data_IF_862013863874
#
_entry.id   IF_862013863874
#
_cell.length_a   1.000
_cell.length_b   1.000
_cell.length_c   1.000
_cell.angle_alpha   90.00
_cell.angle_beta   90.00
_cell.angle_gamma   90.00
#
_symmetry.space_group_name_H-M   'P 1'
#
loop_
_entity.id
_entity.type
_entity.pdbx_description
1 polymer ?
#
# COMPACT_ATOMS: atom_id res chain seq x y z
N UNK A 1 -14.10 31.09 -6.86
CA UNK A 1 -14.05 31.58 -5.83
C UNK A 1 -14.07 30.87 -4.57
N UNK A 2 -13.71 30.25 -4.00
CA UNK A 2 -14.32 29.50 -2.59
C UNK A 2 -13.18 29.98 -1.54
N UNK A 3 -14.21 29.65 0.31
CA UNK A 3 -12.88 31.18 0.86
C UNK A 3 -11.66 29.90 1.35
N UNK A 4 -11.85 28.57 0.69
CA UNK A 4 -10.42 28.11 0.98
C UNK A 4 -9.54 28.62 0.04
N UNK A 5 -9.71 28.46 -1.07
CA UNK A 5 -9.41 29.13 -2.16
C UNK A 5 -8.35 30.80 -1.97
N UNK A 6 -9.66 31.35 -1.45
CA UNK A 6 -9.00 32.87 -1.10
C UNK A 6 -8.25 33.05 0.08
N UNK A 7 -8.47 32.02 0.87
CA UNK A 7 -7.59 31.91 2.30
C UNK A 7 -6.26 31.87 1.80
N UNK A 8 -5.94 30.96 0.92
CA UNK A 8 -4.72 30.09 0.67
C UNK A 8 -3.80 31.16 -0.44
N UNK A 9 -4.77 31.58 -1.34
CA UNK A 9 -4.32 32.87 -1.69
C UNK A 9 -3.49 34.13 -1.00
N UNK A 10 -4.16 34.25 0.07
CA UNK A 10 -3.91 35.55 0.57
C UNK A 10 -2.90 35.19 1.47
N UNK A 11 -2.87 34.47 1.83
CA UNK A 11 -1.78 33.31 3.12
C UNK A 11 -0.10 33.06 2.27
N UNK A 12 -0.28 32.97 1.04
CA UNK A 12 0.71 32.96 -0.38
C UNK A 12 1.48 34.12 -0.99
N UNK A 13 0.46 34.99 -0.74
CA UNK A 13 0.64 36.14 -0.85
C UNK A 13 -0.01 36.62 -2.83
N UNK A 14 -0.32 35.48 -3.17
CA UNK A 14 -0.82 35.57 -4.81
C UNK A 14 -1.96 36.80 -4.76
N UNK A 15 -1.36 37.24 -5.70
CA UNK A 15 -2.64 38.44 -6.60
C UNK A 15 -4.04 37.52 -7.28
N UNK A 16 -5.22 37.72 -6.26
CA UNK A 16 -6.63 37.35 -6.80
C UNK A 16 -6.53 37.29 -8.77
N UNK A 17 -6.24 38.13 -9.21
CA UNK A 17 -6.45 38.69 -10.39
C UNK A 17 -5.42 37.62 -11.44
N UNK A 18 -4.28 37.70 -10.23
CA UNK A 18 -3.18 36.58 -11.67
C UNK A 18 -3.00 35.23 -11.79
N UNK A 19 -4.36 34.75 -10.74
CA UNK A 19 -4.38 33.27 -10.74
C UNK A 19 -5.81 33.02 -11.77
N UNK A 20 -4.77 31.99 -12.46
CA UNK A 20 -6.26 31.54 -14.08
C UNK A 20 -5.82 30.16 -13.40
N UNK A 21 -7.56 29.77 -14.14
CA UNK A 21 -7.85 28.27 -13.64
C UNK A 21 -8.48 28.02 -15.10
N UNK A 22 -7.71 27.09 -15.92
CA UNK A 22 -8.61 25.96 -16.71
C UNK A 22 -9.37 25.16 -16.66
N UNK A 23 -10.36 25.12 -17.53
CA UNK A 23 -11.82 24.13 -17.40
C UNK A 23 -11.60 23.13 -18.34
N UNK A 24 -11.51 21.74 -18.71
CA UNK A 24 -11.32 20.82 -19.42
C UNK A 24 -12.71 20.25 -19.24
N UNK A 25 -14.19 19.97 -20.26
CA UNK A 25 -14.56 18.92 -20.90
C UNK A 25 -14.73 17.53 -21.16
N UNK A 26 -14.52 16.60 -20.33
CA UNK A 26 -14.12 14.97 -20.88
C UNK A 26 -15.44 14.71 -21.24
N UNK A 27 -15.28 13.54 -22.04
CA UNK A 27 -16.44 12.87 -21.72
C UNK A 27 -16.30 11.61 -20.73
N UNK A 28 -17.26 11.46 -19.79
CA UNK A 28 -17.32 10.60 -18.55
C UNK A 28 -16.82 8.89 -18.72
N UNK A 29 -16.37 8.45 -18.04
CA UNK A 29 -15.64 6.93 -18.46
C UNK A 29 -16.32 6.59 -17.09
N UNK A 30 -17.27 5.23 -17.77
CA UNK A 30 -18.27 4.96 -17.02
C UNK A 30 -17.84 3.63 -15.96
N UNK A 31 -16.56 3.98 -15.35
CA UNK A 31 -16.11 3.43 -14.32
C UNK A 31 -17.20 2.74 -12.77
N UNK A 32 -18.33 3.49 -12.81
CA UNK A 32 -19.58 2.82 -12.12
C UNK A 32 -19.88 1.49 -12.60
N UNK A 33 -19.33 0.80 -14.15
CA UNK A 33 -19.94 -0.03 -14.58
C UNK A 33 -18.68 -1.01 -14.65
N UNK A 34 -17.16 -0.53 -14.47
CA UNK A 34 -16.39 -1.25 -14.49
C UNK A 34 -15.15 -1.22 -13.08
N UNK A 35 -14.20 -0.79 -13.39
CA UNK A 35 -13.43 -0.58 -11.87
C UNK A 35 -12.64 1.20 -12.15
N UNK A 36 -11.83 1.33 -11.34
CA UNK A 36 -10.88 2.54 -11.22
C UNK A 36 -9.76 2.71 -10.00
N UNK A 37 -8.64 3.20 -10.51
CA UNK A 37 -7.99 3.47 -8.94
C UNK A 37 -7.16 4.73 -9.77
N UNK A 38 -5.69 4.65 -9.00
CA UNK A 38 -4.16 5.11 -8.90
C UNK A 38 -3.31 4.35 -9.49
N UNK A 39 -2.58 5.24 -10.03
CA UNK A 39 -1.46 4.49 -10.50
C UNK A 39 -0.18 5.39 -10.09
N UNK A 40 1.20 4.91 -9.42
CA UNK A 40 2.48 6.04 -9.20
C UNK A 40 3.59 5.05 -10.33
N UNK A 41 4.55 6.31 -10.64
CA UNK A 41 5.65 5.27 -11.59
C UNK A 41 7.22 4.95 -10.42
N UNK A 42 6.53 5.08 -9.33
CA UNK A 42 7.46 4.59 -8.43
C UNK A 42 6.38 3.78 -7.37
N UNK A 43 7.27 3.42 -6.56
CA UNK A 43 6.65 2.68 -4.93
C UNK A 43 6.80 3.32 -4.02
N UNK A 44 5.47 3.96 -3.51
CA UNK A 44 5.61 4.89 -2.80
C UNK A 44 6.16 5.02 -1.40
N UNK A 45 6.11 3.98 -0.82
CA UNK A 45 6.86 3.46 0.18
C UNK A 45 8.33 4.00 0.28
N UNK A 46 9.07 2.90 -0.22
CA UNK A 46 10.60 2.81 -0.70
C UNK A 46 11.33 3.64 -1.13
N UNK A 47 10.26 4.90 -2.44
CA UNK A 47 10.96 5.47 -3.37
C UNK A 47 11.30 5.09 -4.82
N UNK A 48 11.02 3.35 -4.60
CA UNK A 48 12.07 2.68 -5.78
C UNK A 48 11.06 2.95 -6.92
N UNK A 49 12.27 3.35 -7.67
CA UNK A 49 11.61 3.66 -8.98
C UNK A 49 11.63 2.75 -10.20
N UNK A 50 11.71 1.78 -10.26
CA UNK A 50 11.84 0.68 -11.22
C UNK A 50 10.77 0.10 -10.89
N UNK A 51 9.54 0.11 -10.71
CA UNK A 51 7.85 -0.40 -10.36
C UNK A 51 6.98 0.67 -10.70
N UNK A 52 6.04 0.37 -11.49
CA UNK A 52 4.60 1.10 -11.30
C UNK A 52 3.96 0.35 -10.42
N UNK A 53 3.43 1.03 -9.55
CA UNK A 53 2.60 0.39 -8.46
C UNK A 53 1.14 0.87 -8.66
N UNK A 54 0.46 0.17 -8.98
CA UNK A 54 -1.70 0.23 -8.97
C UNK A 54 -2.27 -0.31 -8.34
N UNK A 55 -3.38 0.91 -7.73
CA UNK A 55 -4.11 0.11 -7.40
C UNK A 55 -5.73 0.08 -8.36
N UNK A 56 -6.70 -0.45 -7.91
CA UNK A 56 -7.89 -0.56 -8.12
C UNK A 56 -8.89 -0.99 -7.43
N UNK A 57 -10.07 -1.10 -7.64
CA UNK A 57 -11.62 -0.82 -6.97
C UNK A 57 -12.25 -1.05 -7.83
N UNK A 58 -13.79 -1.33 -7.74
CA UNK A 58 -14.73 -1.43 -8.54
C UNK A 58 -15.46 -0.17 -8.26
N UNK A 59 -16.22 0.52 -9.68
CA UNK A 59 -16.97 1.64 -9.20
C UNK A 59 -16.27 2.60 -9.19
N UNK A 60 -16.64 3.95 -9.32
CA UNK A 60 -16.02 5.21 -9.47
C UNK A 60 -14.72 5.76 -8.78
N UNK A 61 -14.00 6.19 -8.78
CA UNK A 61 -12.79 6.09 -8.47
C UNK A 61 -12.35 7.16 -6.96
N UNK A 62 -13.46 7.56 -6.81
CA UNK A 62 -13.60 8.56 -5.57
C UNK A 62 -13.69 7.63 -4.21
N UNK A 63 -14.02 6.88 -4.06
CA UNK A 63 -13.91 5.78 -3.11
C UNK A 63 -12.64 5.58 -2.89
N UNK A 64 -11.40 5.52 -4.13
CA UNK A 64 -9.89 4.64 -3.98
C UNK A 64 -9.42 6.28 -3.80
N UNK A 65 -9.63 7.42 -3.90
CA UNK A 65 -9.28 8.71 -3.80
C UNK A 65 -9.08 9.23 -2.10
N UNK A 66 -10.54 8.92 -1.91
CA UNK A 66 -11.12 9.18 -0.66
C UNK A 66 -10.45 8.09 0.57
N UNK A 67 -9.70 6.91 0.20
CA UNK A 67 -9.28 5.70 0.94
C UNK A 67 -10.86 5.39 1.94
N UNK A 68 -11.74 5.15 0.99
CA UNK A 68 -13.07 4.60 1.35
C UNK A 68 -13.57 3.16 1.49
N UNK A 69 -12.49 2.49 0.52
CA UNK A 69 -12.48 1.29 0.38
C UNK A 69 -10.62 0.83 0.40
N UNK A 70 -10.57 -0.21 0.41
CA UNK A 70 -9.15 -1.08 0.36
C UNK A 70 -8.73 -1.51 -1.03
N UNK A 71 -8.33 -1.72 -1.82
CA UNK A 71 -8.42 -1.54 -3.03
C UNK A 71 -7.42 -2.79 -3.50
N UNK A 72 -7.71 -3.58 -4.64
CA UNK A 72 -6.34 -4.61 -4.69
C UNK A 72 -5.19 -3.55 -5.19
N UNK A 73 -3.83 -4.08 -5.15
CA UNK A 73 -2.61 -3.55 -5.35
C UNK A 73 -1.63 -4.31 -6.49
N UNK A 74 -1.16 -4.00 -7.22
CA UNK A 74 -0.50 -4.35 -8.35
C UNK A 74 1.20 -3.83 -8.62
N UNK A 75 2.40 -4.92 -8.19
CA UNK A 75 3.46 -4.19 -8.37
C UNK A 75 3.63 -4.56 -10.19
N UNK A 76 4.41 -3.70 -11.00
CA UNK A 76 5.18 -4.26 -12.47
C UNK A 76 6.33 -3.94 -12.46
N UNK A 77 7.13 -4.76 -12.88
CA UNK A 77 8.43 -4.23 -12.54
C UNK A 77 8.92 -3.72 -14.60
N UNK A 78 9.60 -2.50 -14.22
CA UNK A 78 9.44 -1.55 -15.60
C UNK A 78 10.74 -2.05 -16.45
N UNK A 79 11.59 -2.70 -16.26
CA UNK A 79 12.72 -2.95 -16.75
C UNK A 79 11.92 -4.39 -17.70
N UNK A 80 11.77 -5.01 -16.82
CA UNK A 80 11.39 -6.70 -17.27
C UNK A 80 10.15 -6.57 -18.53
N UNK A 81 9.28 -5.40 -17.86
CA UNK A 81 7.92 -5.15 -19.32
C UNK A 81 9.03 -4.65 -20.68
N UNK A 82 9.70 -3.96 -20.55
CA UNK A 82 10.49 -3.16 -21.61
C UNK A 82 11.27 -4.16 -21.87
N UNK A 83 11.54 -5.57 -21.30
CA UNK A 83 12.16 -6.66 -22.25
C UNK A 83 10.74 -8.13 -23.21
N UNK A 84 9.77 -7.10 -23.08
CA UNK A 84 8.82 -8.16 -23.32
C UNK A 84 8.46 -8.78 -22.72
N UNK A 85 8.68 -9.52 -21.48
CA UNK A 85 8.78 -10.23 -20.59
C UNK A 85 7.44 -10.47 -19.71
N UNK A 86 6.76 -11.32 -18.91
CA UNK A 86 5.86 -11.24 -17.94
C UNK A 86 6.48 -10.01 -16.63
N UNK A 87 6.04 -9.03 -16.49
CA UNK A 87 6.20 -8.12 -15.22
C UNK A 87 5.70 -8.01 -14.47
N UNK A 88 4.58 -8.73 -13.84
CA UNK A 88 4.03 -8.24 -12.61
C UNK A 88 5.03 -9.49 -11.65
N UNK A 89 5.26 -8.52 -10.62
CA UNK A 89 6.03 -9.89 -9.86
C UNK A 89 5.06 -9.56 -8.39
N UNK A 90 4.06 -8.79 -8.36
CA UNK A 90 3.02 -9.30 -6.89
C UNK A 90 1.93 -8.07 -7.46
N UNK A 91 1.11 -9.34 -6.70
CA UNK A 91 -0.48 -8.60 -6.79
C UNK A 91 -0.84 -9.03 -5.60
N UNK A 92 -1.86 -7.95 -4.94
CA UNK A 92 -2.42 -7.79 -3.03
C UNK A 92 -4.21 -7.96 -3.78
N UNK A 93 -4.90 -8.92 -3.01
CA UNK A 93 -6.15 -8.91 -3.19
C UNK A 93 -6.81 -7.64 -1.91
N UNK A 94 -7.53 -6.87 -2.51
CA UNK A 94 -8.31 -5.89 -1.68
C UNK A 94 -9.55 -6.11 -1.13
N UNK A 95 -10.30 -5.89 -0.13
CA UNK A 95 -11.44 -6.58 0.48
C UNK A 95 -12.59 -5.66 -0.23
N UNK A 96 -12.55 -4.53 -0.84
CA UNK A 96 -13.39 -3.67 -2.04
C UNK A 96 -15.04 -4.00 -1.22
N UNK A 97 -15.17 -3.85 -0.06
CA UNK A 97 -16.47 -3.87 0.33
C UNK A 97 -17.26 -3.18 -0.29
N UNK A 98 -16.92 -2.01 -0.57
CA UNK A 98 -17.97 -1.25 -1.51
C UNK A 98 -17.57 -0.72 -2.48
N UNK A 99 -18.56 0.23 -3.25
CA UNK A 99 -18.00 0.88 -4.69
C UNK A 99 -19.36 1.68 -4.92
N UNK A 100 -18.70 2.98 -5.39
CA UNK A 100 -19.61 3.82 -5.91
C UNK A 100 -19.84 4.00 -7.32
N UNK A 101 -21.17 3.85 -7.40
CA UNK A 101 -21.89 4.27 -8.50
C UNK A 101 -22.76 5.68 -9.07
N UNK A 102 -23.11 5.63 -10.49
CA UNK A 102 -24.18 7.05 -10.68
C UNK A 102 -25.55 6.62 -9.80
N UNK A 103 -26.29 7.39 -9.11
CA UNK A 103 -27.46 7.33 -8.53
C UNK A 103 -28.69 7.24 -10.45
N UNK A 104 -29.29 6.96 -10.39
CA UNK A 104 -30.40 6.76 -11.44
C UNK A 104 -31.57 7.30 -11.02
N UNK A 105 -31.60 7.25 -9.39
CA UNK A 105 -33.09 7.86 -8.92
C UNK A 105 -33.11 9.16 -9.20
N UNK A 106 -33.63 9.62 -9.62
CA UNK A 106 -33.91 11.52 -9.78
C UNK A 106 -34.55 11.66 -8.38
N UNK A 107 -34.94 11.06 -7.80
CA UNK A 107 -35.69 11.33 -6.71
C UNK A 107 -35.18 12.01 -5.09
N UNK A 108 -33.47 10.69 -5.29
CA UNK A 108 -32.50 10.92 -4.29
C UNK A 108 -32.30 12.44 -4.03
N UNK A 109 -32.24 13.02 -5.35
CA UNK A 109 -31.35 14.53 -5.13
C UNK A 109 -29.71 14.73 -5.42
N UNK A 110 -29.26 13.10 -5.53
CA UNK A 110 -27.80 12.41 -5.45
C UNK A 110 -27.54 12.14 -6.70
N UNK A 111 -26.27 12.83 -7.48
CA UNK A 111 -25.53 12.21 -8.19
C UNK A 111 -24.72 10.91 -8.50
N UNK A 112 -24.56 10.71 -7.32
CA UNK A 112 -23.92 9.06 -7.06
C UNK A 112 -24.40 8.75 -6.02
N UNK A 113 -24.42 7.15 -5.51
CA UNK A 113 -24.33 6.46 -4.21
C UNK A 113 -23.55 5.30 -4.15
N UNK A 114 -23.46 5.00 -3.19
CA UNK A 114 -22.29 4.04 -2.67
C UNK A 114 -23.55 2.86 -1.91
N UNK A 115 -22.77 1.66 -2.79
CA UNK A 115 -23.36 -0.22 -2.59
C UNK A 115 -22.53 -0.76 -2.19
N UNK A 116 -22.80 -1.58 -1.85
CA UNK A 116 -21.67 -3.24 -1.21
C UNK A 116 -21.40 -3.83 -2.51
N UNK A 117 -20.06 -4.66 -2.56
CA UNK A 117 -19.95 -5.14 -3.60
C UNK A 117 -20.57 -6.71 -3.11
N UNK A 118 -21.03 -7.21 -3.74
CA UNK A 118 -20.86 -8.54 -3.77
C UNK A 118 -19.73 -9.66 -3.28
N UNK A 119 -19.51 -10.53 -2.26
CA UNK A 119 -19.03 -11.24 -1.83
C UNK A 119 -18.15 -12.16 -3.37
N UNK A 120 -18.51 -12.94 -4.07
CA UNK A 120 -18.42 -13.35 -5.45
C UNK A 120 -17.52 -12.55 -6.20
N UNK A 121 -17.87 -11.01 -6.00
CA UNK A 121 -16.75 -10.16 -6.76
C UNK A 121 -15.76 -9.48 -5.81
N UNK A 122 -15.90 -9.53 -4.98
CA UNK A 122 -14.61 -9.15 -3.77
C UNK A 122 -13.50 -10.24 -4.00
N UNK A 123 -13.92 -11.45 -4.05
CA UNK A 123 -12.86 -12.28 -4.34
C UNK A 123 -12.04 -12.63 -5.56
N UNK A 124 -12.55 -11.73 -6.24
CA UNK A 124 -11.71 -11.72 -7.55
C UNK A 124 -10.83 -10.12 -7.87
N UNK A 125 -9.83 -10.45 -8.40
CA UNK A 125 -9.08 -8.93 -8.77
C UNK A 125 -9.96 -8.48 -9.87
N UNK A 126 -10.10 -7.33 -9.46
CA UNK A 126 -11.01 -6.01 -9.99
C UNK A 126 -10.17 -6.03 -11.61
N UNK A 127 -8.85 -6.42 -11.48
CA UNK A 127 -8.12 -6.23 -13.21
C UNK A 127 -7.95 -7.65 -13.19
N UNK A 128 -7.61 -8.24 -15.18
CA UNK A 128 -6.25 -9.19 -15.53
C UNK A 128 -5.11 -8.19 -15.50
N UNK A 129 -4.30 -9.70 -16.19
CA UNK A 129 -2.78 -9.30 -15.93
C UNK A 129 -2.34 -8.50 -17.27
N UNK A 130 -3.15 -8.81 -18.47
CA UNK A 130 -3.31 -7.49 -19.72
C UNK A 130 -3.25 -6.59 -19.67
N UNK A 131 -4.68 -5.56 -18.64
CA UNK A 131 -5.18 -4.81 -18.15
C UNK A 131 -4.51 -3.99 -17.31
N UNK A 132 -2.99 -4.78 -16.06
CA UNK A 132 -2.69 -4.57 -15.63
C UNK A 132 -1.31 -3.77 -16.30
N UNK A 133 -0.52 -4.81 -17.03
CA UNK A 133 0.59 -4.25 -18.21
C UNK A 133 0.08 -3.40 -18.88
N UNK A 134 -1.17 -3.04 -19.90
CA UNK A 134 -1.52 -1.70 -19.98
C UNK A 134 -1.36 -0.67 -19.63
N UNK A 135 -1.68 -0.66 -18.34
CA UNK A 135 -1.67 0.43 -17.55
C UNK A 135 -0.61 1.00 -17.19
N UNK A 136 0.43 -0.46 -16.94
CA UNK A 136 1.78 0.18 -16.46
C UNK A 136 2.94 0.95 -17.98
N UNK A 137 2.36 0.33 -19.29
CA UNK A 137 2.68 0.96 -20.34
C UNK A 137 2.01 2.04 -20.65
N UNK A 138 1.00 2.59 -20.24
CA UNK A 138 0.36 4.20 -20.08
C UNK A 138 1.23 4.61 -19.17
N UNK A 139 1.56 4.21 -17.86
CA UNK A 139 2.11 5.33 -16.30
C UNK A 139 4.08 5.43 -17.12
N UNK A 140 4.47 4.77 -17.81
CA UNK A 140 5.46 4.68 -18.54
C UNK A 140 5.55 5.77 -19.37
N UNK A 141 4.88 5.55 -20.66
CA UNK A 141 5.07 6.77 -21.06
C UNK A 141 4.37 8.18 -20.72
N UNK A 142 4.32 8.35 -20.06
CA UNK A 142 3.84 9.62 -19.28
C UNK A 142 5.09 10.02 -18.82
N UNK A 143 5.54 9.17 -17.65
CA UNK A 143 6.88 9.33 -17.00
C UNK A 143 7.88 9.58 -17.81
N UNK A 144 7.60 9.34 -18.56
CA UNK A 144 8.86 9.28 -19.83
C UNK A 144 8.86 11.15 -20.85
N UNK A 145 7.68 11.15 -20.48
CA UNK A 145 6.97 12.57 -21.17
C UNK A 145 7.29 13.40 -20.26
N UNK A 146 7.03 13.18 -19.49
CA UNK A 146 7.28 14.46 -17.99
C UNK A 146 8.81 14.67 -17.08
N UNK A 147 9.26 13.47 -17.51
CA UNK A 147 10.74 13.37 -17.05
C UNK A 147 11.05 13.21 -15.64
N UNK A 148 9.69 12.65 -15.10
CA UNK A 148 9.67 12.48 -13.53
C UNK A 148 8.75 11.68 -13.09
N UNK A 149 8.62 11.12 -11.74
CA UNK A 149 7.67 10.33 -11.35
C UNK A 149 6.26 10.67 -11.18
N UNK A 150 5.46 10.12 -11.86
CA UNK A 150 3.91 10.34 -11.63
C UNK A 150 2.67 9.73 -11.17
N UNK A 151 1.48 10.47 -10.48
CA UNK A 151 1.04 9.78 -10.02
C UNK A 151 -0.30 10.30 -10.74
N UNK A 152 -1.53 9.00 -11.35
CA UNK A 152 -1.83 9.02 -12.12
C UNK A 152 -3.57 8.68 -12.12
N UNK A 153 -4.51 9.00 -12.27
CA UNK A 153 -5.83 8.38 -11.87
C UNK A 153 -6.13 7.83 -13.18
N UNK A 154 -6.91 6.97 -13.43
CA UNK A 154 -7.21 6.10 -14.39
C UNK A 154 -8.65 5.60 -14.04
N UNK A 155 -9.41 4.63 -15.04
CA UNK A 155 -10.39 4.53 -14.90
C UNK A 155 -11.09 2.92 -16.67
N UNK A 156 -11.79 2.40 -15.65
CA UNK A 156 -12.17 1.45 -17.12
C UNK A 156 -13.13 1.48 -17.41
N UNK A 157 -13.66 1.57 -18.23
CA UNK A 157 -15.51 1.82 -18.74
C UNK A 157 -15.38 0.36 -18.60
N UNK A 158 -16.90 0.58 -18.07
CA UNK A 158 -17.31 -1.04 -18.41
C UNK A 158 -18.61 -1.14 -19.32
N UNK A 159 -18.80 -0.03 -20.08
CA UNK A 159 -19.50 -0.46 -21.20
C UNK A 159 -18.65 -1.06 -22.93
N UNK A 160 -17.47 -0.32 -22.88
CA UNK A 160 -16.61 -0.26 -24.10
C UNK A 160 -15.25 -1.47 -23.62
N UNK A 161 -15.06 -1.37 -22.10
CA UNK A 161 -14.35 -2.47 -21.55
C UNK A 161 -12.42 -1.79 -21.71
N UNK A 162 -12.50 -0.49 -22.28
CA UNK A 162 -10.95 0.07 -22.58
C UNK A 162 -10.73 0.77 -20.77
N UNK A 163 -9.44 1.15 -20.87
CA UNK A 163 -8.76 1.96 -20.18
C UNK A 163 -8.52 3.01 -20.34
N UNK A 164 -8.80 3.60 -19.42
CA UNK A 164 -8.88 5.66 -20.10
C UNK A 164 -8.03 6.16 -18.66
N UNK A 165 -7.03 7.07 -19.09
CA UNK A 165 -6.05 8.01 -18.55
C UNK A 165 -7.18 9.43 -18.21
N UNK A 166 -7.61 9.29 -17.05
CA UNK A 166 -8.15 10.69 -16.25
C UNK A 166 -7.56 11.65 -15.87
N UNK A 167 -6.37 11.31 -15.25
CA UNK A 167 -5.36 12.92 -14.57
C UNK A 167 -4.18 12.38 -14.38
N UNK A 168 -2.86 13.13 -14.49
CA UNK A 168 -1.88 12.66 -14.59
C UNK A 168 -1.19 13.96 -14.18
N UNK A 169 -0.46 13.79 -12.57
CA UNK A 169 0.16 15.01 -12.02
C UNK A 169 1.73 14.41 -11.36
N UNK A 170 2.41 15.52 -11.01
CA UNK A 170 4.21 14.91 -10.74
C UNK A 170 3.70 14.34 -9.02
N UNK A 171 4.56 13.06 -9.14
CA UNK A 171 4.71 12.82 -7.82
C UNK A 171 5.27 13.79 -6.92
N UNK A 172 5.11 14.21 -5.52
CA UNK A 172 5.68 15.13 -4.97
C UNK A 172 6.51 14.61 -3.55
N UNK A 173 5.91 13.43 -2.79
CA UNK A 173 6.03 13.42 -1.79
C UNK A 173 7.42 12.21 -1.22
N UNK A 174 7.41 11.40 -2.05
CA UNK A 174 9.31 10.74 -2.43
C UNK A 174 10.05 11.33 -3.43
N UNK A 175 9.74 11.52 -4.08
CA UNK A 175 10.75 12.26 -5.36
C UNK A 175 11.06 13.76 -4.41
N UNK A 176 10.61 14.28 -3.62
CA UNK A 176 11.69 15.62 -3.30
C UNK A 176 12.37 15.33 -1.99
N UNK A 177 12.08 13.95 -1.25
CA UNK A 177 13.18 13.49 -0.27
C UNK A 177 14.28 13.30 -1.00
N UNK A 178 15.26 14.23 -1.21
CA UNK A 178 16.75 13.89 -1.07
C UNK A 178 16.92 12.66 -0.85
N UNK A 179 17.72 11.91 -1.27
CA UNK A 179 18.63 10.31 -0.47
C UNK A 179 19.31 11.21 0.71
N UNK A 180 18.80 10.38 2.12
CA UNK A 180 19.18 11.70 2.96
C UNK A 180 20.61 10.52 3.55
N UNK A 181 21.84 11.02 3.35
CA UNK A 181 22.88 10.24 3.78
C UNK A 181 23.00 9.82 4.78
N UNK A 182 21.96 9.76 5.89
CA UNK A 182 21.92 8.84 7.06
C UNK A 182 20.41 8.59 7.20
N UNK A 183 20.06 7.01 7.43
CA UNK A 183 19.13 6.68 7.26
C UNK A 183 18.41 6.10 8.51
N UNK A 184 17.15 5.93 9.16
CA UNK A 184 16.85 5.71 10.44
C UNK A 184 16.61 4.73 10.54
N UNK A 185 16.70 3.72 11.12
CA UNK A 185 16.19 2.25 11.38
C UNK A 185 15.21 1.90 12.56
N UNK A 186 14.01 2.01 12.84
CA UNK A 186 12.98 2.25 13.76
C UNK A 186 13.14 0.37 14.57
N UNK A 187 13.58 -0.16 15.80
CA UNK A 187 13.31 -1.52 15.63
C UNK A 187 13.11 -1.36 17.57
N UNK A 188 12.09 -2.88 17.54
CA UNK A 188 11.59 -2.45 18.77
C UNK A 188 12.25 -3.37 19.43
N UNK A 189 12.42 -2.87 20.83
CA UNK A 189 13.19 -3.46 21.66
C UNK A 189 12.52 -4.56 22.69
N UNK A 190 11.16 -5.11 22.18
CA UNK A 190 10.70 -6.16 23.07
C UNK A 190 9.54 -6.66 22.09
N UNK A 191 8.56 -7.42 23.09
CA UNK A 191 7.24 -8.23 22.25
C UNK A 191 6.48 -7.83 22.94
N UNK A 192 5.06 -7.69 22.50
CA UNK A 192 3.73 -7.36 22.46
C UNK A 192 2.80 -8.31 22.37
N UNK A 193 1.66 -7.90 22.87
CA UNK A 193 0.23 -8.77 22.30
C UNK A 193 0.06 -7.52 20.80
N UNK A 194 -0.22 -8.22 20.01
CA UNK A 194 -0.97 -7.48 19.01
C UNK A 194 -2.46 -7.08 18.86
N UNK A 195 -3.00 -6.37 18.81
CA UNK A 195 -4.44 -5.94 19.12
C UNK A 195 -5.24 -5.53 17.93
N UNK A 196 -4.16 -5.19 17.25
CA UNK A 196 -5.48 -5.15 15.44
C UNK A 196 -3.69 -4.92 14.55
N UNK A 197 -4.70 -5.30 13.54
CA UNK A 197 -2.93 -5.01 12.43
C UNK A 197 -3.66 -4.13 11.05
N UNK A 198 -2.92 -3.84 10.35
CA UNK A 198 -3.86 -3.44 8.73
C UNK A 198 -2.27 -2.69 8.49
N UNK A 199 -2.37 -2.26 7.07
CA UNK A 199 -1.35 -1.68 6.18
C UNK A 199 -0.35 -1.04 6.86
N UNK A 200 1.10 -1.14 7.08
CA UNK A 200 1.92 -0.04 7.02
C UNK A 200 1.89 0.74 6.30
N UNK A 201 1.95 2.08 6.64
CA UNK A 201 2.77 3.09 6.33
C UNK A 201 4.37 3.96 6.60
N UNK A 202 4.67 3.89 5.82
CA UNK A 202 6.55 4.11 6.35
C UNK A 202 6.80 3.08 6.94
N UNK A 203 7.68 3.73 7.77
CA UNK A 203 9.04 2.37 8.23
C UNK A 203 9.30 2.55 9.86
N UNK A 204 7.86 3.74 10.27
CA UNK A 204 8.75 3.76 11.83
C UNK A 204 7.60 3.38 12.68
N UNK A 205 8.34 3.98 14.03
CA UNK A 205 7.31 3.13 15.13
C UNK A 205 6.84 4.52 15.72
N UNK A 206 5.29 4.53 16.24
CA UNK A 206 4.65 5.52 17.21
C UNK A 206 3.89 5.03 18.19
N UNK A 207 4.27 5.51 19.46
CA UNK A 207 3.38 4.74 20.81
C UNK A 207 2.77 6.14 21.27
N UNK A 208 2.02 6.05 22.56
CA UNK A 208 0.86 6.85 22.58
C UNK A 208 -0.09 6.77 23.69
N UNK A 209 -0.74 7.10 23.70
CA UNK A 209 -2.58 7.18 24.45
C UNK A 209 -3.54 6.78 23.45
N UNK A 210 -4.07 5.95 23.07
CA UNK A 210 -5.11 6.18 21.84
C UNK A 210 -6.11 7.29 22.11
N UNK A 211 -6.36 7.39 21.23
CA UNK A 211 -7.61 8.95 20.85
C UNK A 211 -8.80 8.99 19.69
N UNK A 212 -9.93 8.27 19.90
CA UNK A 212 -10.62 7.27 19.15
C UNK A 212 -11.23 9.02 18.97
N UNK A 213 -11.41 9.12 17.51
CA UNK A 213 -12.08 10.61 17.24
C UNK A 213 -12.96 10.21 15.86
N UNK A 214 -14.62 10.06 16.05
CA UNK A 214 -15.45 10.04 14.96
C UNK A 214 -15.57 10.88 13.71
N UNK A 215 -15.41 11.82 14.06
CA UNK A 215 -15.82 13.17 13.20
C UNK A 215 -14.61 14.69 13.80
N UNK A 216 -15.27 15.31 13.13
CA UNK A 216 -14.31 16.93 13.06
C UNK A 216 -14.54 16.98 14.55
N UNK A 217 -15.59 17.19 15.01
CA UNK A 217 -15.86 17.68 16.27
C UNK A 217 -15.79 17.52 17.22
N UNK A 218 -14.41 16.13 17.41
CA UNK A 218 -14.14 15.56 18.28
C UNK A 218 -12.30 16.08 18.07
N UNK A 219 -12.05 16.48 16.90
CA UNK A 219 -10.49 16.61 16.91
C UNK A 219 -9.53 17.61 17.93
N UNK A 220 -10.25 18.26 18.55
CA UNK A 220 -10.01 18.91 19.95
C UNK A 220 -9.46 18.56 21.03
N UNK A 221 -9.66 16.97 21.18
CA UNK A 221 -9.45 15.83 21.97
C UNK A 221 -8.03 15.62 21.76
N UNK A 222 -7.22 15.51 20.78
CA UNK A 222 -6.19 14.89 20.45
C UNK A 222 -4.80 15.67 21.36
N UNK A 223 -4.25 15.43 21.75
CA UNK A 223 -3.38 15.87 22.50
C UNK A 223 -1.77 15.39 21.83
N UNK A 224 -0.80 16.19 21.71
CA UNK A 224 0.69 16.31 21.29
C UNK A 224 1.05 14.33 21.73
N UNK A 225 1.47 13.54 20.92
CA UNK A 225 1.72 12.68 21.36
C UNK A 225 1.11 11.14 21.70
N UNK A 226 -0.63 11.71 21.10
CA UNK A 226 -1.25 10.88 20.95
C UNK A 226 -1.59 9.50 19.74
N UNK A 227 -2.17 8.14 20.17
CA UNK A 227 -2.23 7.81 18.71
C UNK A 227 -3.53 8.32 18.26
N UNK A 228 -3.53 8.29 16.96
CA UNK A 228 -5.01 8.92 16.63
C UNK A 228 -5.96 7.57 15.43
N UNK A 229 -7.04 7.42 16.25
CA UNK A 229 -7.83 6.41 15.59
C UNK A 229 -9.01 6.91 15.17
N UNK A 230 -9.37 6.37 13.98
CA UNK A 230 -10.96 7.12 13.49
C UNK A 230 -11.13 6.35 11.83
N UNK A 231 -12.04 6.11 11.98
CA UNK A 231 -12.81 5.62 10.65
C UNK A 231 -11.88 5.54 9.49
N UNK A 232 -11.55 6.87 8.96
CA UNK A 232 -11.19 7.63 7.66
C UNK A 232 -10.62 9.06 7.94
N UNK A 233 -9.80 9.48 7.59
CA UNK A 233 -9.44 10.83 7.25
C UNK A 233 -9.46 11.30 6.34
N UNK A 234 -9.84 13.15 6.26
CA UNK A 234 -10.12 14.26 4.67
C UNK A 234 -9.16 14.93 5.22
N UNK A 235 -9.07 16.01 3.90
CA UNK A 235 -7.81 17.23 3.92
C UNK A 235 -7.65 17.46 5.22
N UNK A 236 -9.56 18.56 6.00
CA UNK A 236 -9.74 18.73 7.17
C UNK A 236 -8.99 18.34 8.34
N UNK A 237 -8.53 16.98 8.19
CA UNK A 237 -7.71 15.99 9.51
C UNK A 237 -6.34 16.62 9.35
N UNK A 238 -5.99 16.59 8.81
CA UNK A 238 -4.21 17.70 8.84
C UNK A 238 -3.65 18.29 9.96
N UNK A 239 -4.30 19.13 10.57
CA UNK A 239 -4.16 19.78 11.82
C UNK A 239 -3.82 19.15 13.21
N UNK A 240 -4.80 18.13 13.21
CA UNK A 240 -5.18 17.02 14.51
C UNK A 240 -4.21 15.80 14.24
N UNK A 241 -3.66 15.50 12.69
CA UNK A 241 -3.01 14.70 12.35
C UNK A 241 -1.47 15.02 12.81
N UNK A 242 -0.73 16.21 12.40
CA UNK A 242 0.14 17.23 12.97
C UNK A 242 0.91 16.60 14.67
N UNK A 243 -0.22 16.27 15.40
CA UNK A 243 0.07 16.01 16.59
C UNK A 243 0.13 14.76 17.50
N UNK A 244 -0.16 14.03 16.44
CA UNK A 244 -0.54 12.42 16.84
C UNK A 244 1.16 11.92 16.45
N UNK A 245 1.45 11.21 17.52
CA UNK A 245 2.84 10.68 17.02
C UNK A 245 2.42 8.81 16.26
N UNK A 246 1.10 8.56 16.08
CA UNK A 246 0.83 7.43 15.33
C UNK A 246 -0.90 7.51 15.03
N UNK A 247 -0.70 7.19 13.57
CA UNK A 247 -2.22 7.35 12.70
C UNK A 247 -2.48 6.33 12.81
N UNK A 248 -4.17 5.55 13.03
CA UNK A 248 -4.57 4.33 12.81
C UNK A 248 -6.10 4.18 12.10
N UNK A 249 -6.46 3.86 11.01
CA UNK A 249 -7.89 3.88 10.38
C UNK A 249 -8.35 2.87 9.84
N UNK A 250 -9.23 2.51 10.40
CA UNK A 250 -10.41 1.03 9.96
C UNK A 250 -10.40 1.00 8.35
N UNK A 251 -10.25 2.30 7.46
CA UNK A 251 -10.57 2.51 5.94
C UNK A 251 -9.42 2.93 5.34
N UNK A 252 -9.18 2.30 4.38
CA UNK A 252 -8.40 2.56 3.51
C UNK A 252 -6.38 1.84 3.40
N UNK A 253 -5.93 2.40 1.94
CA UNK A 253 -5.04 1.81 1.52
C UNK A 253 -3.87 2.45 1.66
N UNK A 254 -2.79 2.34 1.02
CA UNK A 254 -1.19 3.21 0.46
C UNK A 254 -1.65 4.68 0.24
N UNK A 255 -2.43 4.48 -0.62
CA UNK A 255 -3.26 6.32 -1.40
C UNK A 255 -4.14 7.17 -0.85
N UNK A 256 -4.27 6.41 0.20
CA UNK A 256 -5.41 7.09 0.94
C UNK A 256 -4.98 8.05 1.98
N UNK A 257 -5.47 9.72 2.41
CA UNK A 257 -5.30 10.49 2.56
C UNK A 257 -4.28 10.44 4.17
N UNK A 258 -5.06 9.67 5.00
CA UNK A 258 -4.42 8.74 6.15
C UNK A 258 -2.77 8.69 5.76
N UNK A 259 -2.54 7.66 4.44
CA UNK A 259 -0.96 7.57 4.16
C UNK A 259 -0.50 8.46 3.72
N UNK A 260 -0.89 9.62 2.75
CA UNK A 260 -0.29 10.53 2.16
C UNK A 260 0.43 11.65 3.06
N UNK A 261 -0.78 11.82 4.06
CA UNK A 261 -0.35 12.77 5.09
C UNK A 261 0.82 12.31 6.08
N UNK A 262 1.16 10.94 6.72
CA UNK A 262 1.71 10.69 7.31
C UNK A 262 3.28 10.17 6.85
N UNK A 263 2.99 9.87 5.54
CA UNK A 263 3.88 10.05 4.71
C UNK A 263 4.98 11.51 5.20
N UNK A 264 4.14 12.97 4.50
CA UNK A 264 5.08 14.12 4.42
C UNK A 264 4.97 14.12 5.93
N UNK A 265 4.36 14.05 7.15
CA UNK A 265 4.81 14.49 8.33
C UNK A 265 5.78 13.54 8.98
N UNK A 266 6.28 12.40 8.13
CA UNK A 266 7.14 11.49 8.36
C UNK A 266 6.66 10.63 9.93
N UNK A 267 5.39 10.34 9.90
CA UNK A 267 4.58 9.44 11.79
C UNK A 267 4.57 7.92 11.35
N UNK A 268 4.49 7.30 12.29
CA UNK A 268 3.97 5.53 11.84
C UNK A 268 2.05 6.06 11.51
N UNK A 269 1.83 5.17 10.29
CA UNK A 269 0.45 4.85 10.14
C UNK A 269 -0.08 3.48 9.76
N UNK A 270 -0.78 2.75 10.43
CA UNK A 270 -1.44 1.78 10.06
C UNK A 270 -2.55 1.93 9.45
N UNK A 271 -2.77 1.74 8.15
CA UNK A 271 -4.32 1.98 7.36
C UNK A 271 -5.34 0.75 7.39
N UNK A 272 -6.71 0.80 7.14
CA UNK A 272 -6.97 -0.31 6.62
C UNK A 272 -7.00 -1.72 7.59
N UNK A 273 -7.55 -1.53 8.88
CA UNK A 273 -7.64 -2.29 10.37
C UNK A 273 -8.98 -3.07 9.88
N UNK A 274 -9.63 -2.37 9.32
CA UNK A 274 -11.12 -3.03 9.40
C UNK A 274 -12.23 -2.46 10.82
N UNK A 275 -11.68 -2.60 12.13
CA UNK A 275 -12.13 -2.56 13.43
C UNK A 275 -11.85 -2.18 14.07
N UNK A 276 -10.41 -1.44 14.13
CA UNK A 276 -9.77 -0.46 15.29
C UNK A 276 -10.03 0.40 16.14
N UNK A 277 -11.30 1.21 15.69
CA UNK A 277 -12.11 1.56 16.60
C UNK A 277 -12.92 1.11 17.29
N UNK A 278 -13.59 -0.22 17.26
CA UNK A 278 -14.22 -1.31 17.94
C UNK A 278 -13.30 -2.04 19.03
N UNK A 279 -12.06 -1.74 18.36
CA UNK A 279 -11.12 -2.77 19.32
C UNK A 279 -10.29 -2.18 20.95
N UNK A 280 -9.63 -1.04 20.02
CA UNK A 280 -8.93 -0.07 20.44
C UNK A 280 -9.43 0.16 21.54
N UNK A 281 -9.39 1.18 23.11
CA UNK A 281 -9.97 1.88 23.66
C UNK A 281 -9.59 3.23 23.82
N UNK A 282 -10.36 4.19 24.00
CA UNK A 282 -9.98 5.45 24.52
C UNK A 282 -9.14 5.65 25.44
N UNK A 283 -8.06 6.21 25.50
CA UNK A 283 -7.43 6.34 26.67
C UNK A 283 -6.15 5.18 26.92
N UNK A 284 -5.85 4.32 25.91
CA UNK A 284 -5.29 2.85 26.23
C UNK A 284 -3.79 3.49 25.77
N UNK A 285 -3.29 3.09 26.05
CA UNK A 285 -1.28 3.32 25.59
C UNK A 285 -1.14 1.90 25.09
N UNK A 286 -0.62 2.49 23.57
CA UNK A 286 -0.15 1.32 22.75
C UNK A 286 0.89 1.67 21.92
N UNK A 287 1.84 0.37 20.91
CA UNK A 287 2.70 1.24 19.92
C UNK A 287 2.67 0.92 18.71
N UNK A 288 2.41 1.21 17.70
CA UNK A 288 2.34 1.17 16.47
C UNK A 288 3.55 1.19 15.77
N UNK A 289 3.47 0.02 15.16
CA UNK A 289 4.91 -0.18 14.67
C UNK A 289 4.45 -0.17 12.92
N UNK A 290 5.17 -0.07 12.26
CA UNK A 290 5.15 -0.02 10.72
C UNK A 290 7.02 -0.44 10.49
N UNK A 291 7.79 -0.90 11.55
CA UNK A 291 9.12 -1.17 11.39
C UNK A 291 8.97 -2.51 10.48
N UNK A 292 8.06 -3.30 10.47
CA UNK A 292 8.50 -5.15 10.75
C UNK A 292 7.93 -5.64 9.03
N UNK A 293 7.15 -4.23 8.34
CA UNK A 293 7.38 -5.14 6.56
C UNK A 293 5.80 -4.08 6.47
N UNK A 294 4.93 -5.05 5.52
CA UNK A 294 3.82 -4.21 4.95
C UNK A 294 2.77 -4.25 5.54
N UNK A 295 2.71 -5.32 6.87
CA UNK A 295 1.81 -5.31 7.58
C UNK A 295 2.30 -4.09 9.01
N UNK A 296 1.39 -3.20 9.85
CA UNK A 296 1.57 -2.90 10.88
C UNK A 296 0.68 -2.70 11.84
N UNK A 297 1.28 -3.57 12.97
CA UNK A 297 0.71 -3.93 13.99
C UNK A 297 0.49 -2.65 14.96
N UNK A 298 -0.50 -2.76 16.05
CA UNK A 298 -1.05 -2.23 16.93
C UNK A 298 -0.31 -2.84 18.21
N UNK A 299 0.56 -3.09 18.88
CA UNK A 299 0.64 -3.61 20.33
C UNK A 299 0.26 -3.23 21.23
N UNK A 300 -0.59 -3.78 22.21
CA UNK A 300 -0.61 -3.50 24.12
C UNK A 300 0.30 -2.88 24.54
N UNK A 301 0.09 -1.32 25.06
CA UNK A 301 1.46 -1.07 25.81
C UNK A 301 2.20 -0.64 25.12
N UNK A 302 3.29 0.70 25.63
CA UNK A 302 4.34 1.29 25.72
C UNK A 302 5.51 0.25 25.24
N UNK A 303 5.63 -0.07 24.38
CA UNK A 303 7.40 -1.29 24.23
C UNK A 303 8.43 -0.60 23.78
N UNK A 304 9.20 -0.58 24.31
CA UNK A 304 10.37 0.27 24.38
C UNK A 304 11.02 0.04 22.95
N UNK A 305 11.39 0.91 21.78
CA UNK A 305 11.84 0.75 20.92
C UNK A 305 13.10 2.09 21.09
N UNK A 306 13.93 1.42 19.99
CA UNK A 306 15.67 2.14 19.19
C UNK A 306 15.23 2.86 17.94
N UNK A 307 16.33 3.92 17.75
CA UNK A 307 15.76 4.88 16.23
C UNK A 307 17.39 4.52 16.32
N UNK A 308 18.17 3.57 14.97
CA UNK A 308 19.58 3.72 15.09
C UNK A 308 19.81 4.42 13.69
N UNK A 309 20.76 5.49 13.56
CA UNK A 309 20.98 6.18 12.02
C UNK A 309 22.08 4.94 12.07
N UNK A 310 21.76 5.15 10.38
CA UNK A 310 22.79 4.14 9.24
C UNK A 310 23.32 5.31 8.34
N UNK A 311 24.56 5.52 8.76
CA UNK A 311 25.45 6.58 7.92
C UNK A 311 25.23 5.35 6.14
N UNK A 312 24.99 5.78 4.75
CA UNK A 312 25.46 5.76 3.88
C UNK A 312 26.57 6.11 3.16
N UNK A 313 27.60 5.19 3.37
CA UNK A 313 28.89 5.59 2.76
C UNK A 313 29.11 4.95 1.56
N UNK A 314 29.99 5.45 0.34
CA UNK A 314 30.35 4.53 -0.41
C UNK A 314 31.34 3.06 0.43
N UNK A 315 31.27 2.27 -0.43
CA UNK A 315 32.01 0.49 0.14
C UNK A 315 33.16 0.97 -0.51
N UNK A 316 34.29 0.95 0.12
CA UNK A 316 36.05 0.89 -0.56
C UNK A 316 35.37 -0.14 -1.47
N UNK A 317 36.79 -0.34 -2.82
CA UNK A 317 36.61 -1.08 -3.36
C UNK A 317 37.58 -2.02 -2.77
N UNK A 318 36.93 -3.24 -2.58
CA UNK A 318 37.49 -4.74 -2.02
C UNK A 318 37.31 -5.69 -2.81
N UNK A 319 38.51 -6.41 -2.90
CA UNK A 319 38.36 -8.07 -3.88
C UNK A 319 37.49 -9.02 -3.68
N UNK A 320 36.62 -8.89 -2.53
CA UNK A 320 35.62 -9.45 -2.57
C UNK A 320 33.76 -9.00 -2.25
N UNK A 321 33.19 -10.16 -2.86
CA UNK A 321 31.87 -9.09 -3.23
C UNK A 321 31.13 -9.45 -1.72
N UNK A 322 30.24 -8.59 -1.10
CA UNK A 322 29.56 -8.16 -0.29
C UNK A 322 28.33 -8.36 -0.94
N UNK A 323 27.38 -9.13 -0.55
CA UNK A 323 26.26 -9.86 -0.89
C UNK A 323 25.00 -9.63 0.78
N UNK A 324 23.93 -9.41 0.26
CA UNK A 324 22.75 -9.11 1.48
C UNK A 324 22.29 -10.52 1.57
N UNK A 325 22.09 -10.57 2.51
CA UNK A 325 20.97 -12.05 3.22
C UNK A 325 19.10 -11.59 3.21
N UNK A 326 18.37 -11.96 2.13
CA UNK A 326 17.22 -10.94 2.24
C UNK A 326 16.35 -12.39 2.35
N UNK A 327 14.96 -11.88 3.34
CA UNK A 327 14.42 -13.40 4.51
C UNK A 327 12.62 -12.85 4.00
N UNK A 328 12.97 -11.25 4.03
CA UNK A 328 11.30 -10.93 3.56
C UNK A 328 11.24 -9.72 2.45
N UNK A 329 10.34 -10.39 1.32
CA UNK A 329 10.57 -9.56 0.22
C UNK A 329 9.87 -8.60 0.53
N UNK A 330 8.84 -7.77 1.11
CA UNK A 330 8.01 -6.92 1.44
C UNK A 330 9.46 -5.38 1.39
N UNK A 331 10.47 -5.89 2.39
CA UNK A 331 11.70 -4.68 2.19
C UNK A 331 12.70 -4.97 1.51
N UNK A 332 12.72 -5.57 0.56
CA UNK A 332 13.43 -6.03 -0.79
C UNK A 332 14.16 -4.22 -1.05
N UNK A 333 12.97 -3.32 -1.53
CA UNK A 333 12.88 -2.43 -2.26
C UNK A 333 13.69 -1.45 -1.32
N UNK A 334 13.48 -1.32 -0.06
CA UNK A 334 14.62 -0.73 0.67
C UNK A 334 15.63 -0.94 1.27
N UNK A 335 15.96 -2.27 1.16
CA UNK A 335 17.50 -2.86 1.54
C UNK A 335 18.32 -2.67 -0.10
N UNK A 336 17.70 -2.81 -1.40
CA UNK A 336 18.48 -2.53 -2.15
C UNK A 336 19.52 -0.84 -2.53
N UNK A 337 18.74 -0.06 -1.78
CA UNK A 337 19.68 1.49 -1.46
C UNK A 337 20.69 1.03 -0.28
N UNK A 338 20.95 0.07 0.02
CA UNK A 338 22.40 0.11 0.85
C UNK A 338 23.43 -0.84 0.22
N UNK A 339 24.55 -0.42 -0.24
CA UNK A 339 25.95 -0.47 -0.82
C UNK A 339 25.45 -2.47 -0.85
N UNK A 340 25.54 -2.83 -2.07
CA UNK A 340 25.63 -3.92 -2.13
C UNK A 340 26.11 -4.78 -3.24
N UNK A 341 26.72 -6.02 -3.74
CA UNK A 341 26.79 -6.78 -4.72
C UNK A 341 25.81 -7.25 -5.12
N UNK A 342 24.46 -7.41 -4.54
CA UNK A 342 23.47 -8.55 -4.85
C UNK A 342 22.93 -9.30 -3.79
N UNK A 343 22.33 -10.52 -4.09
CA UNK A 343 21.52 -11.24 -2.61
C UNK A 343 22.35 -12.66 -2.80
N UNK A 344 23.14 -13.06 -1.96
CA UNK A 344 23.43 -14.28 -1.79
C UNK A 344 22.53 -15.10 -1.45
N UNK A 345 22.08 -14.78 -0.34
CA UNK A 345 21.10 -15.86 0.35
C UNK A 345 19.54 -14.99 0.22
N UNK A 346 18.59 -15.97 -0.55
CA UNK A 346 17.28 -14.98 -0.66
C UNK A 346 16.56 -16.79 0.34
N UNK A 347 15.94 -16.75 1.68
CA UNK A 347 14.75 -17.95 1.56
C UNK A 347 13.51 -17.86 1.91
N UNK A 348 13.36 -19.30 0.90
CA UNK A 348 12.15 -19.47 0.71
C UNK A 348 11.14 -19.83 1.69
N UNK A 349 11.59 -19.91 2.99
CA UNK A 349 11.07 -20.11 4.05
C UNK A 349 10.39 -18.90 4.64
N UNK A 350 10.82 -18.19 4.79
CA UNK A 350 10.13 -16.94 5.13
C UNK A 350 9.29 -16.44 4.45
N UNK A 351 9.18 -16.77 2.64
CA UNK A 351 8.14 -16.45 1.78
C UNK A 351 7.04 -17.28 2.10
N UNK A 352 7.24 -18.45 2.29
CA UNK A 352 5.94 -19.36 2.66
C UNK A 352 5.64 -18.98 4.07
N UNK A 353 6.10 -18.39 5.42
CA UNK A 353 5.70 -18.42 6.89
C UNK A 353 4.99 -16.93 6.25
N UNK A 354 5.23 -15.88 6.10
CA UNK A 354 5.00 -14.85 5.98
C UNK A 354 4.39 -14.01 4.77
N UNK A 355 3.97 -14.51 3.92
CA UNK A 355 2.95 -14.10 2.51
C UNK A 355 2.30 -15.10 2.03
N UNK A 356 2.19 -16.70 2.57
CA UNK A 356 1.28 -17.77 1.85
C UNK A 356 0.19 -18.09 3.31
N UNK A 357 1.34 -18.27 4.52
CA UNK A 357 -0.08 -18.98 5.75
C UNK A 357 -0.83 -19.84 5.96
N UNK A 358 -0.26 -20.65 4.84
CA UNK A 358 -0.81 -21.86 4.51
C UNK A 358 0.14 -23.02 4.56
N UNK A 359 0.04 -23.99 5.37
CA UNK A 359 0.77 -25.41 5.05
C UNK A 359 0.74 -26.09 3.34
N UNK A 360 1.34 -26.25 2.69
CA UNK A 360 1.44 -26.92 1.48
C UNK A 360 0.73 -28.31 1.11
N UNK A 361 0.79 -29.06 2.30
CA UNK A 361 0.23 -30.43 2.82
C UNK A 361 -1.19 -29.97 2.15
N UNK A 362 -1.92 -28.80 2.78
CA UNK A 362 -3.26 -28.31 3.26
C UNK A 362 -3.73 -28.30 1.63
N UNK A 363 -2.79 -27.24 0.80
CA UNK A 363 -2.89 -26.88 -0.61
C UNK A 363 -2.87 -28.04 -1.18
N UNK A 364 -1.98 -29.29 -1.10
CA UNK A 364 -2.10 -30.21 -1.67
C UNK A 364 -3.42 -31.24 -1.69
N UNK A 365 -3.91 -31.38 -0.32
CA UNK A 365 -4.82 -32.19 0.21
C UNK A 365 -6.44 -31.94 -0.01
N UNK A 366 -6.57 -30.57 -0.46
CA UNK A 366 -7.85 -29.68 -1.24
C UNK A 366 -8.55 -30.54 -2.28
N UNK A 367 -9.46 -30.56 -2.87
CA UNK A 367 -10.77 -30.02 -1.08
C UNK A 367 -11.17 -30.93 -0.21
N UNK A 368 -10.37 -31.95 -0.07
CA UNK A 368 -10.50 -33.26 1.20
C UNK A 368 -9.77 -32.86 2.42
N UNK A 369 -9.83 -31.66 2.92
CA UNK A 369 -9.81 -30.84 4.59
C UNK A 369 -11.06 -30.93 5.47
N UNK A 370 -10.79 -31.06 6.66
CA UNK A 370 -12.03 -30.62 7.40
C UNK A 370 -12.76 -29.31 7.25
N UNK A 371 -13.74 -28.78 7.30
CA UNK A 371 -14.49 -27.99 6.99
C UNK A 371 -13.97 -26.62 7.56
N UNK A 372 -13.97 -26.69 8.80
CA UNK A 372 -12.91 -25.24 9.25
C UNK A 372 -11.42 -25.43 8.36
N UNK A 373 -11.02 -25.76 8.13
CA UNK A 373 -9.52 -25.55 7.35
C UNK A 373 -9.79 -25.56 6.13
N UNK A 374 -10.77 -26.17 5.34
CA UNK A 374 -11.16 -26.19 3.90
C UNK A 374 -11.62 -24.46 3.96
N UNK A 375 -12.42 -24.10 4.73
CA UNK A 375 -13.14 -22.70 4.62
C UNK A 375 -11.80 -21.35 4.74
N UNK A 376 -10.97 -21.83 5.82
CA UNK A 376 -9.33 -20.66 5.86
C UNK A 376 -8.84 -21.38 4.24
N UNK A 377 -7.92 -22.05 3.93
CA UNK A 377 -7.78 -22.17 2.59
C UNK A 377 -8.37 -21.78 1.30
N UNK A 378 -9.47 -21.30 1.18
CA UNK A 378 -10.21 -20.99 0.03
C UNK A 378 -10.47 -19.57 0.48
N UNK A 379 -10.41 -18.87 1.99
CA UNK A 379 -10.15 -17.49 2.06
C UNK A 379 -8.87 -17.16 1.67
N UNK A 380 -7.95 -17.30 2.52
CA UNK A 380 -6.53 -17.40 2.08
C UNK A 380 -6.25 -17.53 0.63
N UNK A 381 -6.32 -18.18 -0.08
CA UNK A 381 -6.83 -18.41 -1.56
C UNK A 381 -7.22 -17.85 -2.74
N UNK A 382 -8.09 -16.86 -2.24
CA UNK A 382 -8.80 -15.97 -2.96
C UNK A 382 -8.30 -15.05 -3.72
N UNK A 383 -9.08 -15.33 -5.19
CA UNK A 383 -8.61 -14.36 -6.49
C UNK A 383 -7.58 -15.53 -6.92
N UNK A 384 -7.22 -16.99 -7.03
CA UNK A 384 -6.59 -17.39 -7.28
C UNK A 384 -7.36 -18.68 -8.06
N UNK A 385 -7.01 -19.64 -8.93
CA UNK A 385 -7.54 -20.30 -9.59
C UNK A 385 -7.98 -21.52 -8.47
N UNK A 386 -6.73 -21.84 -7.70
CA UNK A 386 -7.11 -22.98 -6.96
C UNK A 386 -5.74 -22.60 -5.79
N UNK A 387 -5.99 -23.65 -4.22
CA UNK A 387 -5.00 -23.25 -3.44
C UNK A 387 -3.58 -23.61 -4.07
N UNK A 388 -3.46 -24.25 -4.94
CA UNK A 388 -2.11 -25.05 -5.14
C UNK A 388 -1.33 -24.18 -6.26
N UNK A 389 -2.27 -23.11 -7.09
CA UNK A 389 -2.07 -22.01 -7.84
C UNK A 389 -1.19 -21.35 -7.14
N UNK A 390 -2.55 -20.78 -5.76
CA UNK A 390 -1.93 -19.71 -5.33
C UNK A 390 -0.69 -19.61 -4.48
N UNK A 391 -0.15 -20.71 -3.90
CA UNK A 391 0.66 -21.20 -3.41
C UNK A 391 2.16 -21.12 -4.45
N UNK A 392 1.87 -21.55 -5.18
CA UNK A 392 2.97 -21.49 -6.54
C UNK A 392 2.80 -19.93 -6.88
N UNK A 393 2.26 -19.16 -7.17
CA UNK A 393 1.95 -17.67 -7.54
C UNK A 393 2.48 -16.47 -6.02
N UNK A 394 2.62 -16.93 -5.29
CA UNK A 394 3.19 -16.26 -4.00
C UNK A 394 4.44 -16.59 -3.61
N UNK A 395 4.90 -17.74 -4.10
CA UNK A 395 6.30 -17.95 -4.30
C UNK A 395 6.97 -17.10 -5.11
N UNK A 396 6.37 -17.24 -6.40
CA UNK A 396 7.56 -17.00 -7.57
C UNK A 396 6.82 -15.40 -7.32
N UNK A 397 6.46 -14.65 -6.66
CA UNK A 397 6.07 -12.76 -6.39
C UNK A 397 7.08 -12.62 -5.48
N UNK A 398 7.43 -13.41 -4.43
CA UNK A 398 8.08 -12.99 -3.45
C UNK A 398 9.84 -13.39 -4.01
N UNK A 399 9.91 -14.35 -4.65
CA UNK A 399 11.52 -14.57 -5.19
C UNK A 399 11.19 -13.25 -6.70
N UNK A 400 10.77 -13.11 -7.44
CA UNK A 400 10.24 -12.04 -8.45
C UNK A 400 10.15 -10.37 -7.30
N UNK A 401 10.11 -9.78 -6.41
CA UNK A 401 10.11 -8.99 -5.68
C UNK A 401 11.48 -9.06 -5.23
N UNK A 402 12.10 -9.41 -5.03
CA UNK A 402 13.68 -9.54 -4.38
C UNK A 402 14.16 -9.32 -5.77
N UNK A 403 14.47 -10.23 -6.73
CA UNK A 403 15.21 -10.26 -7.77
C UNK A 403 14.90 -8.93 -8.32
N UNK A 404 13.55 -8.40 -8.68
CA UNK A 404 13.45 -7.05 -9.26
C UNK A 404 14.54 -5.83 -8.51
N UNK A 405 14.03 -6.39 -6.98
CA UNK A 405 14.81 -5.14 -5.98
C UNK A 405 16.09 -4.81 -6.34
N UNK A 406 16.63 -5.98 -6.92
CA UNK A 406 18.36 -6.25 -6.69
C UNK A 406 18.99 -6.10 -8.27
N UNK A 407 17.41 -5.86 -9.38
CA UNK A 407 18.16 -6.29 -10.67
C UNK A 407 19.26 -4.66 -11.03
N UNK A 408 20.33 -5.10 -11.96
CA UNK A 408 20.77 -6.21 -12.54
C UNK A 408 21.50 -6.78 -11.73
N UNK A 409 22.01 -6.72 -10.60
CA UNK A 409 22.97 -7.90 -9.38
C UNK A 409 22.09 -8.93 -9.14
N UNK A 410 23.44 -9.93 -9.26
CA UNK A 410 22.88 -11.51 -8.93
C UNK A 410 21.67 -11.60 -7.54
N UNK A 411 21.12 -12.06 -7.80
CA UNK A 411 20.15 -12.82 -6.28
C UNK A 411 20.17 -14.69 -6.57
N UNK A 412 20.53 -14.85 -5.55
CA UNK A 412 20.55 -16.84 -5.11
C UNK A 412 19.74 -16.78 -4.16
N UNK A 413 18.53 -17.58 -4.64
CA UNK A 413 17.71 -18.31 -4.06
C UNK A 413 17.77 -19.52 -3.37
N UNK A 414 17.77 -19.79 -2.43
CA UNK A 414 17.40 -21.36 -1.85
C UNK A 414 16.61 -21.99 -1.75
N UNK A 415 16.34 -23.31 -2.74
CA UNK A 415 14.86 -23.63 -2.45
C UNK A 415 14.97 -24.32 -0.36
N UNK A 416 13.53 -24.71 -0.46
CA UNK A 416 13.77 -25.15 0.76
C UNK A 416 14.26 -26.66 1.25
N UNK A 417 15.02 -26.99 1.98
CA UNK A 417 15.57 -27.71 2.06
C UNK A 417 15.28 -28.79 2.97
N UNK A 418 14.03 -28.46 4.01
CA UNK A 418 13.31 -29.37 4.41
C UNK A 418 11.89 -28.88 5.00
N UNK A 419 11.00 -29.53 4.36
CA UNK A 419 9.29 -29.80 4.78
C UNK A 419 9.21 -30.09 6.40
N UNK A 420 10.31 -30.86 6.63
CA UNK A 420 10.34 -31.27 8.25
C UNK A 420 10.61 -30.35 9.33
N UNK A 421 10.75 -29.05 9.21
CA UNK A 421 10.92 -28.03 10.22
C UNK A 421 9.49 -27.23 9.69
N UNK A 422 8.79 -26.80 8.49
CA UNK A 422 7.51 -26.17 8.35
C UNK A 422 6.32 -27.44 8.98
N UNK A 423 6.65 -28.45 9.49
CA UNK A 423 5.94 -29.44 10.23
C UNK A 423 5.62 -29.56 11.79
N UNK A 424 6.33 -29.01 12.23
CA UNK A 424 6.17 -29.17 13.44
C UNK A 424 5.53 -27.31 14.01
N UNK A 425 4.25 -27.89 14.75
CA UNK A 425 3.50 -26.73 15.36
C UNK A 425 4.61 -25.72 16.80
#
# INVERSE_FOLDING_TARGET
YNDRAISYRVHKGFDHADVALSAGVQRMVRSDKGAAGVMFTMDTESGFDQVVFITASYGLGETVVQGAVNPDEYFVHKPIMEMGKFPIIRKVLGSKKIKMIFDTDKSSGRSVKVVDVPESERRKFALNDDEIVQLAKYARIIEKHYGRPMDIEWGKDGIDGKLYILQARPETVKSRQKKADVQQKFVLLGKGEVLVTGRAIGQKIGAGKVRIVAGPEQMDLVQEGDVLVTDMTDPNWEPVMKKASAIVTNRGGRTCHAAIIARELGIAAVVGCGDATEVLKDGQEVTVSCAEGDTGNIYNGLIPFEIKEVKQGELPEIPVKIMMNVGNPQLAFDFQSIPNNGVGLARLEFIINNNIGIHPKACLAYPDLPEDLRRAVEEASAGYENPREFFKEKIAEGVATIAAAFYPKKVIVRMSLSLIHISEP
#
